data_IF_247523533652
#
_entry.id   IF_247523533652
#
_cell.length_a   1.000
_cell.length_b   1.000
_cell.length_c   1.000
_cell.angle_alpha   90.00
_cell.angle_beta   90.00
_cell.angle_gamma   90.00
#
_symmetry.space_group_name_H-M   'P 1'
#
loop_
_entity.id
_entity.type
_entity.pdbx_description
1 polymer ?
#
# COMPACT_ATOMS: atom_id res chain seq x y z
N UNK A 1 -19.84 14.26 20.67
CA UNK A 1 -18.79 14.44 20.66
C UNK A 1 -17.96 14.64 19.45
N UNK A 2 -17.40 15.28 19.06
CA UNK A 2 -16.72 15.90 17.62
C UNK A 2 -15.46 14.90 18.09
N UNK A 3 -14.97 13.97 16.68
CA UNK A 3 -13.77 13.10 16.36
C UNK A 3 -13.54 13.08 15.02
N UNK A 4 -12.17 13.29 14.85
CA UNK A 4 -11.53 12.75 13.62
C UNK A 4 -11.55 11.46 13.30
N UNK A 5 -11.49 10.69 12.10
CA UNK A 5 -11.90 9.10 11.69
C UNK A 5 -10.87 8.51 12.16
N UNK A 6 -9.82 9.29 12.10
CA UNK A 6 -8.02 8.13 12.45
C UNK A 6 -8.23 8.02 14.10
N UNK A 7 -8.62 9.00 14.99
CA UNK A 7 -8.83 9.11 16.41
C UNK A 7 -10.13 8.12 16.31
N UNK A 8 -11.23 8.25 15.68
CA UNK A 8 -12.05 6.62 16.53
C UNK A 8 -11.93 5.86 16.08
N UNK A 9 -11.15 5.82 15.19
CA UNK A 9 -10.79 4.29 14.70
C UNK A 9 -9.56 3.76 15.83
N UNK A 10 -8.37 4.56 16.15
CA UNK A 10 -7.67 4.32 17.20
C UNK A 10 -8.52 3.93 18.74
N UNK A 11 -9.42 4.89 18.91
CA UNK A 11 -10.05 4.35 20.47
C UNK A 11 -10.61 3.37 19.77
N UNK A 12 -11.20 2.53 18.79
CA UNK A 12 -12.22 1.86 18.79
C UNK A 12 -11.73 0.48 18.86
N UNK A 13 -10.20 0.41 18.02
CA UNK A 13 -9.32 -0.64 18.09
C UNK A 13 -8.68 -0.87 19.11
N UNK A 14 -7.56 0.30 19.78
CA UNK A 14 -6.62 0.05 20.96
C UNK A 14 -7.54 0.67 22.11
N UNK A 15 -8.54 0.71 22.56
CA UNK A 15 -8.78 1.42 23.91
C UNK A 15 -10.18 -0.04 23.97
N UNK A 16 -11.57 -0.04 23.34
CA UNK A 16 -12.81 -0.31 23.55
C UNK A 16 -12.29 -1.91 23.49
N UNK A 17 -12.25 -2.30 22.15
CA UNK A 17 -11.71 -3.97 21.35
C UNK A 17 -10.69 -4.61 22.10
N UNK A 18 -9.49 -3.85 22.09
CA UNK A 18 -8.37 -4.53 22.72
C UNK A 18 -8.25 -5.17 23.93
N UNK A 19 -9.38 -4.20 25.18
CA UNK A 19 -8.65 -4.44 26.25
C UNK A 19 -9.61 -5.86 26.63
N UNK A 20 -10.79 -6.63 26.08
CA UNK A 20 -11.32 -7.46 26.06
C UNK A 20 -10.55 -8.76 26.32
N UNK A 21 -9.96 -8.84 25.10
CA UNK A 21 -9.67 -10.26 24.54
C UNK A 21 -7.94 -10.65 26.05
N UNK A 22 -8.01 -9.24 26.51
CA UNK A 22 -6.67 -10.02 28.07
C UNK A 22 -7.44 -10.23 28.91
N UNK A 23 -8.77 -10.09 28.87
CA UNK A 23 -9.60 -10.24 30.05
C UNK A 23 -10.25 -11.60 29.88
N UNK A 24 -10.62 -11.74 28.95
CA UNK A 24 -11.56 -13.19 28.89
C UNK A 24 -10.57 -14.54 28.79
N UNK A 25 -8.75 -14.29 28.16
CA UNK A 25 -7.89 -15.30 28.07
C UNK A 25 -7.73 -16.45 29.53
N UNK A 26 -9.03 -15.80 30.27
CA UNK A 26 -8.67 -16.94 31.61
C UNK A 26 -9.97 -17.87 31.82
N UNK A 27 -10.38 -18.11 30.87
CA UNK A 27 -11.53 -19.40 31.25
C UNK A 27 -12.83 -19.66 30.09
N UNK A 28 -12.79 -20.96 30.00
CA UNK A 28 -13.81 -21.66 28.70
C UNK A 28 -15.48 -21.33 28.84
N UNK A 29 -15.26 -20.27 28.34
CA UNK A 29 -17.00 -19.77 28.19
C UNK A 29 -17.26 -18.56 27.11
N UNK A 30 -17.13 -19.17 25.64
CA UNK A 30 -18.40 -18.28 25.01
C UNK A 30 -18.31 -17.07 24.50
N UNK A 31 -17.45 -15.93 24.12
CA UNK A 31 -17.27 -14.97 23.36
C UNK A 31 -16.36 -14.94 22.18
N UNK A 32 -16.14 -16.09 21.51
CA UNK A 32 -15.45 -15.61 20.13
C UNK A 32 -16.38 -14.51 19.24
N UNK A 33 -15.72 -13.29 18.61
CA UNK A 33 -15.66 -12.97 17.37
C UNK A 33 -14.64 -12.07 17.02
N UNK A 34 -14.48 -10.70 17.75
CA UNK A 34 -14.06 -9.74 16.87
C UNK A 34 -12.52 -9.63 16.89
N UNK A 35 -11.43 -9.61 18.02
CA UNK A 35 -10.36 -9.51 17.93
C UNK A 35 -9.52 -10.95 17.75
N UNK A 36 -10.36 -12.05 18.08
CA UNK A 36 -9.55 -13.40 17.08
C UNK A 36 -9.99 -13.34 15.48
N UNK A 37 -11.34 -12.56 15.15
CA UNK A 37 -11.44 -12.63 13.82
C UNK A 37 -10.63 -11.43 13.02
N UNK A 38 -10.10 -10.20 14.20
CA UNK A 38 -9.07 -9.08 13.63
C UNK A 38 -7.99 -9.98 13.32
N UNK A 39 -7.60 -10.69 14.24
CA UNK A 39 -6.33 -11.92 14.32
C UNK A 39 -6.07 -13.10 13.16
N UNK A 40 -7.63 -13.55 12.64
CA UNK A 40 -7.51 -14.24 11.90
C UNK A 40 -7.53 -13.10 10.31
N UNK A 41 -7.67 -12.00 10.23
CA UNK A 41 -7.75 -11.66 9.36
C UNK A 41 -6.13 -11.00 9.02
N UNK A 42 -5.36 -10.86 10.09
CA UNK A 42 -3.98 -10.33 10.30
C UNK A 42 -3.43 -11.87 9.91
N UNK A 43 -3.76 -13.01 10.17
CA UNK A 43 -2.67 -14.37 10.12
C UNK A 43 -2.88 -14.41 8.79
N UNK A 44 -3.93 -13.87 7.55
CA UNK A 44 -3.51 -14.54 6.38
C UNK A 44 -2.51 -13.12 6.02
N UNK A 45 -1.32 -12.74 6.69
CA UNK A 45 -0.25 -12.49 5.94
C UNK A 45 0.81 -12.32 6.93
N UNK A 46 0.58 -12.57 8.24
CA UNK A 46 1.97 -12.77 9.19
C UNK A 46 1.35 -13.95 10.16
N UNK A 47 2.63 -14.65 11.08
CA UNK A 47 2.42 -15.24 12.26
C UNK A 47 3.22 -14.39 13.42
N UNK A 48 1.96 -14.19 13.51
CA UNK A 48 2.01 -13.60 15.21
C UNK A 48 2.89 -14.68 15.98
N UNK A 49 3.82 -14.18 16.89
CA UNK A 49 4.26 -15.31 18.20
C UNK A 49 3.72 -14.33 19.41
N UNK A 50 2.93 -15.49 20.07
CA UNK A 50 2.35 -15.08 20.99
C UNK A 50 3.61 -15.63 22.30
N UNK A 51 3.97 -14.52 22.94
CA UNK A 51 4.95 -14.09 24.05
C UNK A 51 4.11 -14.01 24.81
N UNK A 52 3.60 -14.47 25.66
CA UNK A 52 2.44 -14.87 27.02
C UNK A 52 3.25 -14.36 28.21
N UNK A 53 2.79 -12.72 28.05
CA UNK A 53 3.35 -11.77 28.97
C UNK A 53 1.89 -11.36 30.01
N UNK A 54 1.16 -12.25 30.59
CA UNK A 54 0.04 -12.39 31.39
C UNK A 54 0.53 -11.18 32.83
N UNK A 55 0.74 -10.32 33.11
CA UNK A 55 0.77 -9.02 33.98
C UNK A 55 0.84 -8.15 34.08
N UNK A 56 -1.18 -7.53 33.86
CA UNK A 56 -1.60 -6.44 33.85
C UNK A 56 -2.86 -6.72 34.10
N UNK A 57 -3.59 -8.04 34.05
CA UNK A 57 -5.52 -8.23 34.03
C UNK A 57 -5.74 -8.02 35.51
N UNK A 58 -5.13 -7.30 36.22
CA UNK A 58 -6.33 -6.59 37.77
C UNK A 58 -6.88 -5.98 37.84
N UNK A 59 -8.21 -6.68 37.84
CA UNK A 59 -9.70 -5.47 37.59
C UNK A 59 -10.00 -4.85 36.78
N UNK A 60 -10.38 -5.04 36.05
CA UNK A 60 -11.19 -4.23 34.71
C UNK A 60 -12.94 -4.93 35.05
N UNK A 61 -13.85 -4.29 35.50
CA UNK A 61 -15.14 -4.39 35.30
C UNK A 61 -15.74 -4.66 34.01
N UNK A 62 -16.36 -5.67 33.68
CA UNK A 62 -16.91 -6.22 32.62
C UNK A 62 -18.08 -5.22 32.10
N UNK A 63 -17.52 -4.29 31.61
CA UNK A 63 -18.87 -3.39 30.76
C UNK A 63 -18.55 -3.98 29.14
N UNK A 64 -19.72 -4.16 28.72
CA UNK A 64 -19.89 -4.71 26.95
C UNK A 64 -19.40 -3.59 26.43
N UNK A 65 -18.83 -3.92 25.39
CA UNK A 65 -18.28 -2.33 24.23
C UNK A 65 -19.25 -1.88 24.16
N UNK A 66 -18.74 -0.44 23.99
CA UNK A 66 -19.28 0.64 23.39
C UNK A 66 -20.12 0.80 22.29
N UNK A 67 -21.46 0.86 22.06
CA UNK A 67 -21.65 0.71 20.57
C UNK A 67 -21.16 1.12 19.61
N UNK A 68 -20.81 2.29 19.28
CA UNK A 68 -20.00 3.08 18.52
C UNK A 68 -18.78 2.24 18.20
N UNK A 69 -18.00 1.46 19.01
CA UNK A 69 -16.65 0.69 18.79
C UNK A 69 -17.44 -0.48 17.90
N UNK A 70 -18.62 -1.09 18.29
CA UNK A 70 -18.67 -2.33 17.69
C UNK A 70 -19.37 -1.84 15.95
N UNK A 71 -20.19 -0.48 15.92
CA UNK A 71 -20.53 0.04 14.61
C UNK A 71 -19.16 0.61 13.63
N UNK A 72 -18.06 0.71 14.49
CA UNK A 72 -16.60 1.09 13.87
C UNK A 72 -16.48 -0.45 12.87
N UNK A 73 -16.59 -1.14 14.22
CA UNK A 73 -15.64 -2.57 13.43
C UNK A 73 -16.97 -3.46 12.28
N UNK A 74 -18.05 -3.33 12.33
CA UNK A 74 -18.43 -3.69 11.18
C UNK A 74 -18.81 -2.77 10.53
N UNK A 75 -18.64 -1.28 10.44
CA UNK A 75 -18.03 -0.82 9.02
C UNK A 75 -16.51 -1.13 8.49
N UNK A 76 -16.00 -1.25 8.86
CA UNK A 76 -14.26 -1.59 8.91
C UNK A 76 -14.62 -3.31 8.27
N UNK A 77 -15.36 -3.96 8.81
CA UNK A 77 -15.45 -4.90 8.33
C UNK A 77 -15.93 -5.18 7.01
N UNK A 78 -17.15 -4.11 6.31
CA UNK A 78 -17.64 -4.32 5.16
C UNK A 78 -16.88 -3.56 4.18
N UNK A 79 -15.81 -3.11 4.24
CA UNK A 79 -14.93 -2.33 3.24
C UNK A 79 -14.17 -3.97 2.97
N UNK A 80 -14.38 -5.11 3.15
CA UNK A 80 -13.77 -6.39 2.55
C UNK A 80 -14.22 -6.58 1.64
N UNK A 81 -15.76 -6.40 1.54
CA UNK A 81 -16.52 -6.57 0.21
C UNK A 81 -16.19 -5.26 -0.51
N UNK A 82 -15.87 -3.91 -0.56
CA UNK A 82 -15.85 -2.77 -1.08
C UNK A 82 -15.16 -3.12 -2.53
N UNK A 83 -14.84 -2.38 -3.43
CA UNK A 83 -13.82 -2.03 -5.05
C UNK A 83 -13.39 -1.24 -4.62
N UNK A 84 -11.96 -1.15 -4.64
CA UNK A 84 -11.47 -0.35 -4.61
C UNK A 84 -10.45 0.01 -6.03
N UNK A 85 -10.49 0.84 -6.67
CA UNK A 85 -10.11 1.24 -8.22
C UNK A 85 -8.52 1.75 -7.79
N UNK A 86 -7.65 1.75 -9.07
CA UNK A 86 -6.68 2.56 -9.18
C UNK A 86 -6.88 2.86 -10.41
N UNK A 87 -6.80 4.18 -10.91
CA UNK A 87 -6.88 4.50 -12.36
C UNK A 87 -5.77 4.21 -13.24
N UNK A 88 -6.07 4.24 -14.35
CA UNK A 88 -4.75 4.12 -15.34
C UNK A 88 -3.88 4.54 -15.69
N UNK A 89 -3.79 5.99 -15.23
CA UNK A 89 -3.00 7.08 -15.28
C UNK A 89 -2.78 7.72 -13.52
N UNK A 90 -3.06 6.72 -13.05
CA UNK A 90 -2.52 6.95 -11.62
C UNK A 90 -0.90 7.05 -11.57
N UNK A 91 -0.31 8.22 -11.69
CA UNK A 91 1.12 8.84 -11.31
C UNK A 91 1.29 8.65 -9.91
N UNK A 92 2.06 8.27 -9.17
CA UNK A 92 2.59 8.51 -7.82
C UNK A 92 3.45 9.29 -7.90
N UNK A 93 4.98 9.04 -9.10
CA UNK A 93 5.92 9.48 -8.79
C UNK A 93 5.95 10.92 -9.23
N UNK A 94 5.22 11.94 -9.75
CA UNK A 94 5.14 13.42 -10.27
C UNK A 94 6.72 14.23 -10.04
N UNK A 95 6.83 13.73 -8.57
CA UNK A 95 7.87 14.54 -8.06
C UNK A 95 9.51 13.82 -8.99
N UNK A 96 9.71 12.92 -9.27
CA UNK A 96 10.46 12.23 -10.04
C UNK A 96 10.74 12.56 -11.78
N UNK A 97 12.20 13.13 -11.88
CA UNK A 97 12.05 13.47 -13.21
C UNK A 97 12.22 11.53 -14.05
N UNK A 98 11.63 11.42 -15.18
CA UNK A 98 11.67 10.16 -15.74
C UNK A 98 11.82 10.47 -17.48
N UNK A 99 12.79 10.60 -17.34
CA UNK A 99 13.35 11.36 -18.85
C UNK A 99 13.34 9.63 -19.98
N UNK A 100 13.77 8.92 -20.06
CA UNK A 100 13.29 7.72 -20.07
C UNK A 100 12.45 6.87 -19.70
N UNK A 101 11.21 7.17 -18.97
CA UNK A 101 9.80 6.43 -18.76
C UNK A 101 9.96 5.40 -18.30
N UNK A 102 11.48 4.98 -17.68
CA UNK A 102 11.22 3.93 -16.28
C UNK A 102 10.39 3.39 -15.59
N UNK A 103 9.84 4.92 -14.59
CA UNK A 103 9.78 4.54 -13.10
C UNK A 103 8.06 4.34 -14.03
N UNK A 104 7.53 5.54 -14.93
CA UNK A 104 6.20 5.43 -15.53
C UNK A 104 5.81 4.14 -15.80
N UNK A 105 6.82 3.16 -17.03
CA UNK A 105 6.26 1.77 -17.10
C UNK A 105 6.38 0.60 -15.84
N UNK A 106 7.54 0.71 -14.64
CA UNK A 106 7.01 0.25 -13.79
C UNK A 106 6.02 0.48 -12.94
N UNK A 107 5.67 1.77 -12.97
CA UNK A 107 3.89 2.28 -12.07
C UNK A 107 3.14 1.18 -13.17
N UNK A 108 2.82 1.09 -14.50
CA UNK A 108 1.93 0.51 -15.08
C UNK A 108 2.13 -0.41 -15.33
N UNK A 109 2.95 -1.32 -14.72
CA UNK A 109 3.04 -3.15 -14.55
C UNK A 109 2.80 -3.37 -13.43
N UNK A 110 2.77 -2.52 -11.98
CA UNK A 110 2.19 -2.81 -10.86
C UNK A 110 0.67 -2.91 -10.87
N UNK A 111 0.32 -1.70 -11.31
CA UNK A 111 -1.50 -1.43 -11.53
C UNK A 111 -1.96 -2.51 -12.26
N UNK A 112 -1.30 -2.97 -13.37
CA UNK A 112 -1.91 -3.99 -14.17
C UNK A 112 -1.80 -5.26 -13.04
N UNK A 113 -0.45 -5.61 -12.31
CA UNK A 113 -0.45 -6.30 -11.67
C UNK A 113 -1.34 -6.46 -10.04
N UNK A 114 -2.04 -5.43 -9.50
CA UNK A 114 -2.97 -4.69 -8.58
C UNK A 114 -3.95 -5.31 -9.10
N UNK A 115 -4.45 -5.27 -10.23
CA UNK A 115 -5.67 -5.52 -10.79
C UNK A 115 -5.90 -6.85 -10.87
N UNK A 116 -5.46 -7.78 -11.67
CA UNK A 116 -5.06 -8.89 -11.94
C UNK A 116 -5.59 -9.91 -10.17
N UNK A 117 -5.32 -9.01 -9.16
CA UNK A 117 -5.95 -9.68 -8.12
C UNK A 117 -7.36 -9.70 -7.77
N UNK A 118 -7.87 -9.08 -8.29
CA UNK A 118 -9.46 -8.73 -8.15
C UNK A 118 -9.94 -7.84 -7.11
N UNK A 119 -10.95 -7.57 -7.37
CA UNK A 119 -11.71 -6.46 -6.35
C UNK A 119 -11.98 -6.80 -5.00
N UNK A 120 -12.18 -7.95 -4.70
CA UNK A 120 -12.71 -8.97 -3.29
C UNK A 120 -10.86 -9.05 -2.72
N UNK A 121 -9.85 -9.38 -3.04
CA UNK A 121 -8.71 -8.57 -2.80
C UNK A 121 -8.43 -7.24 -2.03
N UNK A 122 -8.81 -6.56 -2.79
CA UNK A 122 -8.33 -5.09 -2.72
C UNK A 122 -9.33 -4.15 -1.17
N UNK A 123 -10.23 -4.97 -0.78
CA UNK A 123 -11.66 -4.95 0.01
C UNK A 123 -10.72 -5.34 1.36
N UNK A 124 -10.06 -6.51 1.17
CA UNK A 124 -9.23 -6.85 2.18
C UNK A 124 -8.13 -6.25 2.66
N UNK A 125 -7.49 -5.92 1.92
CA UNK A 125 -6.08 -5.39 2.15
C UNK A 125 -6.38 -3.97 2.81
N UNK A 126 -7.85 -3.22 2.31
CA UNK A 126 -7.76 -2.06 2.41
C UNK A 126 -8.43 -2.03 4.23
N UNK A 127 -9.10 -2.96 4.64
CA UNK A 127 -9.77 -3.38 5.89
C UNK A 127 -8.58 -3.49 7.00
N UNK A 128 -7.79 -4.45 6.50
CA UNK A 128 -6.47 -4.84 7.15
C UNK A 128 -5.38 -3.26 7.27
N UNK A 129 -5.50 -2.42 6.32
CA UNK A 129 -4.24 -1.03 6.25
C UNK A 129 -5.02 -0.25 7.29
N UNK A 130 -6.87 -0.52 7.68
CA UNK A 130 -6.95 -0.03 8.44
C UNK A 130 -6.44 -0.04 9.93
N UNK A 131 -6.94 -0.77 10.06
CA UNK A 131 -6.86 -1.34 11.67
C UNK A 131 -5.31 -1.66 12.02
N UNK A 132 -4.23 -1.98 10.93
CA UNK A 132 -2.87 -1.80 11.24
C UNK A 132 -2.68 -0.11 11.80
N UNK A 133 -3.40 0.40 10.84
CA UNK A 133 -2.57 1.86 11.21
C UNK A 133 -3.19 2.58 12.50
N UNK A 134 -4.76 1.89 12.68
CA UNK A 134 -5.49 2.46 13.61
C UNK A 134 -4.43 1.81 15.24
N UNK A 135 -3.97 0.64 15.18
CA UNK A 135 -3.16 0.06 16.04
C UNK A 135 -1.96 0.85 15.85
N UNK A 136 -1.32 0.70 15.17
CA UNK A 136 -0.25 1.72 15.21
C UNK A 136 0.13 3.16 15.52
N UNK A 137 -1.38 3.82 15.28
CA UNK A 137 -1.69 5.03 15.33
C UNK A 137 -1.32 6.02 14.76
N UNK A 138 -0.50 5.60 13.37
CA UNK A 138 -0.43 6.29 12.31
C UNK A 138 -0.43 5.67 10.65
N UNK A 139 -0.76 6.31 9.63
CA UNK A 139 -0.66 5.87 8.11
C UNK A 139 -0.04 4.82 7.91
N UNK A 140 0.17 3.96 6.92
CA UNK A 140 0.93 3.11 5.93
C UNK A 140 2.02 4.24 5.26
N UNK A 141 3.16 3.89 5.42
CA UNK A 141 4.64 4.35 4.62
C UNK A 141 4.63 4.95 3.41
N UNK A 142 4.37 5.93 3.18
CA UNK A 142 4.30 6.05 1.77
C UNK A 142 5.66 6.58 1.27
N UNK A 143 6.42 7.32 2.14
CA UNK A 143 8.20 7.51 1.74
C UNK A 143 8.72 6.68 0.60
N UNK A 144 9.36 6.83 -0.03
CA UNK A 144 10.48 6.56 -1.77
C UNK A 144 11.37 7.67 -2.08
N UNK A 145 12.42 6.75 -2.06
CA UNK A 145 13.74 7.31 -2.13
C UNK A 145 13.94 7.26 -3.85
N UNK A 146 14.28 8.15 -4.86
CA UNK A 146 14.49 8.27 -6.20
C UNK A 146 15.87 7.22 -6.58
N UNK A 147 15.36 6.16 -7.64
CA UNK A 147 16.39 5.23 -7.73
C UNK A 147 17.41 5.83 -8.67
N UNK A 148 18.38 5.60 -8.69
CA UNK A 148 19.73 5.97 -9.75
C UNK A 148 18.89 5.43 -11.11
N UNK A 149 19.48 6.08 -11.91
CA UNK A 149 18.95 5.18 -13.29
C UNK A 149 20.55 5.18 -13.54
N UNK A 150 21.22 3.86 -14.45
CA UNK A 150 21.96 3.17 -15.30
C UNK A 150 21.68 2.82 -16.23
N UNK A 151 23.27 2.97 -17.23
CA UNK A 151 23.29 1.96 -18.42
C UNK A 151 23.38 0.70 -18.38
N UNK A 152 22.05 -0.97 -18.97
CA UNK A 152 22.38 -1.83 -18.97
C UNK A 152 23.27 -2.38 -18.90
N UNK A 153 23.87 -3.32 -18.05
CA UNK A 153 25.18 -4.01 -18.33
C UNK A 153 24.79 -5.48 -18.61
N UNK A 154 25.59 -5.85 -19.42
CA UNK A 154 26.33 -7.39 -19.22
C UNK A 154 27.49 -7.70 -18.77
N UNK A 155 28.01 -8.30 -17.98
CA UNK A 155 28.85 -9.07 -17.04
C UNK A 155 29.91 -7.90 -17.17
N UNK A 156 29.56 -6.93 -16.68
CA UNK A 156 30.23 -5.55 -16.16
C UNK A 156 30.72 -4.72 -17.17
N UNK A 157 29.95 -5.05 -18.34
CA UNK A 157 30.51 -3.96 -20.03
C UNK A 157 28.89 -3.78 -19.80
N UNK A 158 29.00 -2.52 -20.63
CA UNK A 158 27.95 -1.75 -20.94
C UNK A 158 27.30 -2.34 -22.32
N UNK A 159 25.79 -2.83 -22.15
CA UNK A 159 25.23 -3.70 -23.29
C UNK A 159 24.81 -2.73 -24.33
N UNK A 160 25.03 -3.22 -25.02
CA UNK A 160 24.72 -2.38 -26.81
C UNK A 160 23.47 -3.24 -27.28
N UNK A 161 22.00 -2.62 -27.84
CA UNK A 161 21.32 -3.39 -28.02
C UNK A 161 20.96 -2.65 -29.89
N UNK A 162 20.22 -3.57 -30.42
CA UNK A 162 20.05 -3.09 -31.86
C UNK A 162 18.90 -3.96 -32.04
N UNK A 163 17.46 -3.74 -32.44
CA UNK A 163 16.10 -3.33 -32.81
C UNK A 163 16.35 -4.45 -34.34
N UNK A 164 15.96 -5.85 -34.42
CA UNK A 164 15.61 -6.52 -35.30
C UNK A 164 14.28 -7.01 -35.93
N UNK A 165 13.61 -7.02 -36.78
CA UNK A 165 12.25 -7.43 -37.32
C UNK A 165 12.72 -8.77 -37.86
N UNK A 166 12.22 -9.84 -37.35
CA UNK A 166 11.87 -11.10 -37.90
C UNK A 166 10.13 -11.74 -38.20
N UNK A 167 10.15 -12.85 -38.79
CA UNK A 167 9.03 -13.10 -39.54
C UNK A 167 8.88 -14.71 -38.33
N UNK A 168 7.62 -14.57 -37.19
CA UNK A 168 6.60 -16.00 -37.34
C UNK A 168 6.53 -16.73 -37.97
N UNK A 169 6.07 -17.86 -37.60
CA UNK A 169 6.01 -19.45 -38.68
C UNK A 169 4.55 -18.68 -39.07
N UNK A 170 3.55 -17.96 -38.61
CA UNK A 170 2.73 -17.62 -39.64
C UNK A 170 2.71 -16.23 -40.34
N UNK A 171 4.18 -15.86 -40.66
CA UNK A 171 4.63 -14.87 -41.44
C UNK A 171 3.69 -13.32 -40.74
N UNK A 172 3.91 -13.34 -39.34
CA UNK A 172 3.93 -11.93 -38.79
C UNK A 172 5.30 -11.39 -38.57
N UNK A 173 5.43 -10.41 -38.85
CA UNK A 173 6.61 -9.71 -38.99
C UNK A 173 7.03 -9.04 -36.99
N UNK A 174 7.69 -9.32 -36.15
CA UNK A 174 7.49 -8.90 -35.08
C UNK A 174 9.08 -8.17 -34.95
N UNK A 175 9.13 -7.23 -33.88
CA UNK A 175 10.71 -6.52 -33.51
C UNK A 175 10.81 -7.10 -32.50
N UNK A 176 12.22 -7.53 -32.23
CA UNK A 176 12.86 -8.25 -31.57
C UNK A 176 14.69 -7.54 -31.51
N UNK A 177 15.02 -7.27 -29.96
CA UNK A 177 16.61 -6.99 -29.51
C UNK A 177 17.70 -8.16 -29.70
N UNK A 178 18.41 -7.61 -29.82
CA UNK A 178 19.35 -8.80 -29.65
C UNK A 178 20.89 -7.81 -29.68
N UNK A 179 21.64 -8.67 -28.74
CA UNK A 179 23.10 -7.90 -28.60
C UNK A 179 23.83 -7.33 -29.91
N UNK A 180 23.76 -5.85 -29.95
CA UNK A 180 24.21 -5.28 -30.68
C UNK A 180 25.73 -4.65 -30.82
N UNK A 181 26.58 -5.69 -29.31
CA UNK A 181 27.80 -5.53 -30.09
C UNK A 181 28.24 -6.93 -30.87
N UNK A 182 29.61 -6.40 -31.43
CA UNK A 182 29.95 -6.99 -32.69
C UNK A 182 31.44 -7.54 -31.96
N UNK A 183 31.69 -8.84 -31.86
CA UNK A 183 32.79 -9.24 -30.83
C UNK A 183 34.16 -9.51 -31.46
N UNK A 184 34.16 -9.73 -32.61
CA UNK A 184 35.11 -9.71 -33.70
C UNK A 184 35.70 -8.55 -34.05
N UNK A 185 34.58 -7.51 -34.39
CA UNK A 185 35.31 -6.08 -34.05
C UNK A 185 35.52 -5.27 -33.01
N UNK A 186 35.09 -5.85 -32.03
CA UNK A 186 35.36 -5.02 -30.95
C UNK A 186 34.68 -3.82 -30.47
N UNK A 187 33.48 -3.50 -31.68
CA UNK A 187 32.56 -2.32 -31.71
C UNK A 187 31.15 -2.45 -31.57
N UNK A 188 30.68 -1.49 -31.09
CA UNK A 188 29.17 -1.79 -31.57
C UNK A 188 28.68 -1.68 -33.19
N UNK A 189 27.79 -2.88 -33.02
CA UNK A 189 27.17 -2.60 -34.41
C UNK A 189 26.58 -1.26 -35.58
N UNK A 190 26.43 -0.74 -36.60
CA UNK A 190 25.67 0.76 -36.89
C UNK A 190 23.93 0.16 -36.30
N UNK A 191 23.48 1.67 -35.89
CA UNK A 191 22.12 1.68 -35.42
C UNK A 191 22.31 0.88 -34.34
N UNK A 192 23.10 0.09 -33.28
CA UNK A 192 23.06 -0.16 -31.78
C UNK A 192 23.39 1.16 -31.28
N UNK A 193 22.53 0.57 -29.92
CA UNK A 193 21.83 2.13 -28.96
C UNK A 193 22.06 1.21 -27.70
N UNK A 194 22.20 2.19 -26.20
CA UNK A 194 22.19 2.23 -25.33
C UNK A 194 20.54 1.91 -24.46
N UNK A 195 20.33 1.17 -23.75
CA UNK A 195 19.50 0.79 -22.53
C UNK A 195 19.45 1.83 -21.15
N UNK A 196 18.71 2.65 -20.63
CA UNK A 196 18.72 2.90 -19.27
C UNK A 196 17.75 1.72 -18.68
N UNK A 197 18.25 1.59 -17.31
CA UNK A 197 17.28 0.70 -16.46
C UNK A 197 17.65 1.37 -15.00
N UNK A 198 16.71 0.68 -14.17
CA UNK A 198 16.61 1.36 -13.08
C UNK A 198 17.53 0.60 -11.85
N UNK A 199 18.85 1.18 -11.48
CA UNK A 199 19.82 0.71 -10.61
C UNK A 199 19.09 0.01 -9.38
N UNK A 200 17.76 0.05 -8.96
CA UNK A 200 17.17 -0.70 -8.44
C UNK A 200 15.75 -0.49 -8.13
N UNK A 201 14.69 -1.92 -8.14
CA UNK A 201 13.67 -1.90 -8.49
C UNK A 201 12.59 -1.33 -7.37
N UNK A 202 12.43 -0.24 -7.75
CA UNK A 202 11.19 0.45 -7.54
C UNK A 202 9.71 0.30 -6.88
N UNK A 203 9.79 -1.08 -6.94
CA UNK A 203 8.23 -2.04 -6.50
C UNK A 203 7.65 -1.58 -5.45
N UNK A 204 8.53 -1.57 -3.99
CA UNK A 204 8.38 -1.58 -2.65
C UNK A 204 7.76 0.15 -2.53
N UNK A 205 8.11 0.93 -3.26
CA UNK A 205 7.89 2.10 -3.21
C UNK A 205 6.34 2.39 -4.10
N UNK A 206 6.36 2.17 -5.16
CA UNK A 206 5.03 1.86 -5.73
C UNK A 206 3.72 1.86 -4.97
N UNK A 207 4.07 0.14 -4.22
CA UNK A 207 3.02 -0.09 -3.31
C UNK A 207 3.12 0.49 -1.78
N UNK A 208 3.90 1.13 -1.62
CA UNK A 208 4.10 2.39 -0.26
C UNK A 208 3.66 3.15 -0.92
N UNK A 209 3.18 3.88 -2.05
CA UNK A 209 1.93 5.07 -2.48
C UNK A 209 0.76 4.55 -2.54
N UNK A 210 0.71 2.92 -3.23
CA UNK A 210 -0.71 2.68 -3.50
C UNK A 210 -1.45 2.58 -1.81
N UNK A 211 -0.63 1.62 -1.40
CA UNK A 211 -1.60 1.50 -0.01
C UNK A 211 -1.57 2.66 1.20
N UNK A 212 -1.24 4.14 0.82
CA UNK A 212 -1.29 4.98 1.09
C UNK A 212 -2.37 5.45 0.68
N UNK A 213 -2.94 5.13 -1.06
CA UNK A 213 -3.86 6.12 -1.51
C UNK A 213 -5.03 5.04 -0.90
N UNK A 214 -5.03 3.18 -1.17
CA UNK A 214 -5.61 2.60 -0.71
C UNK A 214 -6.35 3.17 0.79
N UNK A 215 -5.71 3.49 1.73
CA UNK A 215 -6.04 3.53 3.11
C UNK A 215 -7.05 5.21 2.99
N UNK A 216 -6.16 6.13 2.33
CA UNK A 216 -7.09 7.13 2.32
C UNK A 216 -8.62 7.12 1.73
N UNK A 217 -8.81 6.52 0.51
CA UNK A 217 -9.84 5.75 0.04
C UNK A 217 -10.92 5.22 0.99
N UNK A 218 -10.31 4.00 1.55
CA UNK A 218 -11.12 3.40 2.67
C UNK A 218 -11.52 4.45 4.00
N UNK A 219 -10.68 5.27 4.14
CA UNK A 219 -11.21 6.17 5.18
C UNK A 219 -11.77 6.98 4.85
N UNK A 220 -12.38 7.29 3.57
CA UNK A 220 -13.47 7.89 2.69
C UNK A 220 -14.58 7.77 2.95
N UNK A 221 -14.24 6.22 2.80
CA UNK A 221 -15.44 5.42 2.28
C UNK A 221 -15.96 5.14 4.12
N UNK A 222 -15.12 4.75 5.22
CA UNK A 222 -15.62 4.64 6.64
C UNK A 222 -16.10 5.73 7.18
N UNK A 223 -16.04 6.99 6.91
CA UNK A 223 -16.31 8.28 7.40
C UNK A 223 -17.88 8.72 6.64
N UNK A 224 -17.73 7.99 5.39
CA UNK A 224 -19.58 8.25 4.76
C UNK A 224 -20.31 7.17 5.80
N UNK A 225 -19.92 6.00 5.96
CA UNK A 225 -20.50 4.57 6.15
C UNK A 225 -20.73 4.83 7.72
N UNK A 226 -20.57 5.53 8.30
CA UNK A 226 -20.27 5.78 9.78
C UNK A 226 -21.15 7.32 10.12
N UNK A 227 -21.53 8.12 9.19
CA UNK A 227 -22.09 9.50 9.06
C UNK A 227 -23.55 9.06 9.84
N UNK A 228 -23.77 9.41 10.92
CA UNK A 228 -24.94 9.06 11.60
C UNK A 228 -25.22 7.70 11.73
N UNK A 229 -24.41 6.97 12.00
CA UNK A 229 -24.53 5.63 12.43
C UNK A 229 -24.19 5.72 14.29
N UNK A 230 -23.56 6.55 14.70
CA UNK A 230 -22.90 6.26 15.88
C UNK A 230 -23.75 7.64 16.63
N UNK A 231 -23.78 6.83 17.83
CA UNK A 231 -25.10 7.46 19.05
C UNK A 231 -24.11 8.71 20.37
N UNK A 232 -23.00 8.70 20.15
CA UNK A 232 -21.99 9.14 21.17
C UNK A 232 -21.34 10.01 20.21
N UNK A 233 -20.59 9.54 19.35
CA UNK A 233 -19.30 10.43 18.40
C UNK A 233 -19.93 11.05 17.10
N UNK A 234 -19.55 11.93 16.80
CA UNK A 234 -20.26 12.87 15.30
C UNK A 234 -18.36 12.64 14.76
N UNK A 235 -18.65 11.99 13.30
CA UNK A 235 -17.34 12.27 12.70
C UNK A 235 -17.31 13.52 11.94
N UNK A 236 -16.00 13.77 12.39
CA UNK A 236 -15.97 15.16 11.48
C UNK A 236 -15.26 14.96 10.25
N UNK A 237 -15.63 16.18 8.90
CA UNK A 237 -15.39 15.63 7.54
C UNK A 237 -13.72 15.48 7.77
N UNK A 238 -13.63 14.17 6.59
CA UNK A 238 -11.79 13.95 6.23
C UNK A 238 -11.94 14.33 4.81
N UNK A 239 -11.00 15.00 4.76
CA UNK A 239 -10.29 15.57 3.15
C UNK A 239 -9.01 14.66 2.95
N UNK A 240 -9.32 13.48 2.45
CA UNK A 240 -8.03 12.79 1.82
C UNK A 240 -6.78 13.15 1.45
N UNK A 241 -5.90 13.40 1.71
CA UNK A 241 -4.15 13.62 1.06
C UNK A 241 -3.82 12.19 0.67
N UNK A 242 -4.13 12.40 -1.15
CA UNK A 242 -3.02 11.09 -1.67
C UNK A 242 -2.23 11.71 -2.10
N UNK A 243 -1.16 12.63 -2.10
CA UNK A 243 0.25 12.59 -2.42
C UNK A 243 0.89 13.37 -1.24
N UNK A 244 0.73 13.20 -0.20
CA UNK A 244 1.53 13.84 1.08
C UNK A 244 2.83 14.41 0.16
N UNK A 245 3.64 13.48 -0.56
CA UNK A 245 4.90 13.76 -1.51
C UNK A 245 4.84 15.02 -1.87
N UNK A 246 4.24 15.23 -2.45
CA UNK A 246 4.07 16.59 -3.21
C UNK A 246 4.31 17.84 -2.32
N UNK A 247 4.09 18.23 -1.06
CA UNK A 247 4.25 19.17 -0.19
C UNK A 247 5.99 19.25 0.34
N UNK A 248 5.99 18.05 0.55
CA UNK A 248 7.65 17.64 1.27
C UNK A 248 8.46 18.11 0.38
N UNK A 249 8.48 18.20 -1.13
CA UNK A 249 9.70 18.57 -2.17
C UNK A 249 9.37 20.08 -1.98
N UNK A 250 8.05 21.22 -1.88
CA UNK A 250 8.32 22.58 -1.52
C UNK A 250 9.08 23.23 -0.49
N UNK A 251 8.82 22.11 0.24
CA UNK A 251 9.77 22.58 1.78
C UNK A 251 11.43 22.22 1.48
N UNK A 252 12.20 21.28 0.70
CA UNK A 252 13.42 21.08 0.51
C UNK A 252 13.48 22.13 -0.64
N UNK A 253 12.87 22.45 -1.19
CA UNK A 253 13.64 23.32 -2.50
C UNK A 253 13.55 24.97 -1.69
N UNK A 254 12.90 25.35 -0.66
CA UNK A 254 13.13 26.47 0.05
C UNK A 254 14.47 26.33 0.66
N UNK A 255 14.84 25.13 1.05
CA UNK A 255 16.07 24.96 1.68
C UNK A 255 17.42 25.09 1.27
N UNK A 256 17.26 24.95 -0.06
CA UNK A 256 18.57 25.08 -1.35
C UNK A 256 18.46 26.20 -1.76
N UNK A 257 17.45 26.97 -1.98
CA UNK A 257 17.67 28.33 -2.53
C UNK A 257 17.35 29.80 -1.77
N UNK A 258 18.31 29.30 0.22
CA UNK A 258 18.27 30.08 1.08
C UNK A 258 19.65 30.75 1.20
#
# INVERSE_FOLDING_TARGET
MKIGIEKLLQWAFVQELCVRDIAEAGGPSSSSSNFTMIMEMLELGAIIDRSRNVMAASSAVTLEPHLDALAVADAVRDLADHRFVIADDWEPFTDWADDYGLVSEAVRSEIEAFRLRGDRANGRRAANLVICSAILGRGPDWFAEKPEERIVERRGQQAWFISKTAKDGFGRSYEFEVDGYDRKRKRPMRGAYRKMELAEPIRSEIISRMEWKLWQDALVCLRKSLANQLSFYDVEPFAPDYAPWMRMRKNADKFVSA
#
